data_IF_484670280050
#
_entry.id   IF_484670280050
#
_cell.length_a   1.000
_cell.length_b   1.000
_cell.length_c   1.000
_cell.angle_alpha   90.00
_cell.angle_beta   90.00
_cell.angle_gamma   90.00
#
_symmetry.space_group_name_H-M   'P 1'
#
loop_
_entity.id
_entity.type
_entity.pdbx_description
1 polymer ?
#
# COMPACT_ATOMS: atom_id res chain seq x y z
N UNK A 1 22.44 17.69 24.97
CA UNK A 1 22.29 17.39 23.93
C UNK A 1 20.84 17.76 23.48
N UNK A 2 20.48 18.98 22.40
CA UNK A 2 19.32 19.07 21.83
C UNK A 2 18.89 18.00 21.15
N UNK A 3 17.43 17.76 21.56
CA UNK A 3 16.40 16.64 20.99
C UNK A 3 16.02 17.77 19.88
N UNK A 4 15.89 16.73 18.38
CA UNK A 4 15.34 17.61 17.22
C UNK A 4 13.82 17.20 17.32
N UNK A 5 13.36 18.36 17.20
CA UNK A 5 12.16 18.43 16.88
C UNK A 5 11.39 17.03 15.45
N UNK A 6 11.23 16.37 15.99
CA UNK A 6 10.84 15.00 14.94
C UNK A 6 9.26 15.07 14.45
N UNK A 7 9.19 15.06 13.29
CA UNK A 7 7.40 15.21 12.73
C UNK A 7 6.74 13.88 12.79
N UNK A 8 6.24 13.68 13.61
CA UNK A 8 5.14 12.15 14.10
C UNK A 8 4.94 12.00 12.18
N UNK A 9 5.02 10.87 12.10
CA UNK A 9 5.04 9.51 10.94
C UNK A 9 4.22 8.40 11.85
N UNK A 10 3.02 7.74 11.04
CA UNK A 10 3.61 6.44 10.97
C UNK A 10 4.32 5.51 10.06
N UNK A 11 4.36 4.50 10.62
CA UNK A 11 5.04 3.45 9.75
C UNK A 11 4.44 2.97 8.44
N UNK A 12 5.05 2.24 7.42
CA UNK A 12 4.13 1.74 6.11
C UNK A 12 3.44 0.91 6.60
N UNK A 13 2.39 0.66 6.37
CA UNK A 13 0.96 -0.16 6.25
C UNK A 13 0.63 -0.94 5.07
N UNK A 14 1.47 -0.68 4.01
CA UNK A 14 1.08 -1.61 2.79
C UNK A 14 2.53 -2.66 3.09
N UNK A 15 3.19 -2.40 3.74
CA UNK A 15 4.42 -3.48 3.75
C UNK A 15 4.19 -4.73 4.18
N UNK A 16 3.10 -5.03 4.97
CA UNK A 16 2.50 -6.39 4.82
C UNK A 16 2.61 -7.28 4.09
N UNK A 17 2.01 -6.28 2.95
CA UNK A 17 1.52 -7.23 1.61
C UNK A 17 2.86 -7.40 0.35
N UNK A 18 3.92 -7.31 1.45
CA UNK A 18 5.11 -7.26 0.34
C UNK A 18 5.49 -8.59 -0.29
N UNK A 19 5.45 -8.68 -1.53
CA UNK A 19 5.49 -9.95 -2.02
C UNK A 19 6.98 -11.05 -1.90
N UNK A 20 7.16 -12.25 -1.41
CA UNK A 20 8.28 -12.99 -1.58
C UNK A 20 8.76 -12.90 -2.93
N UNK A 21 10.17 -12.54 -2.89
CA UNK A 21 10.84 -12.76 -4.50
C UNK A 21 10.63 -14.27 -5.18
N UNK A 22 10.39 -14.86 -4.68
CA UNK A 22 9.89 -16.53 -5.24
C UNK A 22 9.07 -16.48 -6.49
N UNK A 23 8.14 -14.72 -6.36
CA UNK A 23 7.09 -15.37 -7.78
C UNK A 23 7.47 -14.29 -8.84
N UNK A 24 8.78 -13.81 -8.42
CA UNK A 24 9.08 -12.76 -9.55
C UNK A 24 10.35 -12.88 -10.27
N UNK A 25 10.10 -13.33 -11.46
CA UNK A 25 11.10 -13.05 -12.26
C UNK A 25 11.34 -11.71 -13.25
N UNK A 26 12.38 -11.01 -12.60
CA UNK A 26 13.01 -9.97 -13.68
C UNK A 26 13.77 -10.11 -14.98
N UNK A 27 12.82 -9.78 -16.26
CA UNK A 27 13.71 -9.38 -17.52
C UNK A 27 14.02 -8.06 -17.07
N UNK A 28 15.25 -8.22 -17.63
CA UNK A 28 15.90 -6.89 -18.48
C UNK A 28 15.82 -5.97 -16.91
N UNK A 29 15.59 -4.59 -16.94
CA UNK A 29 16.23 -3.66 -16.56
C UNK A 29 14.34 -3.15 -15.54
N UNK A 30 13.04 -3.09 -16.30
CA UNK A 30 12.20 -2.66 -15.92
C UNK A 30 11.25 -3.39 -15.98
N UNK A 31 11.15 -4.69 -16.03
CA UNK A 31 10.11 -5.46 -16.64
C UNK A 31 10.20 -7.10 -15.51
N UNK A 32 9.11 -7.04 -15.33
CA UNK A 32 8.94 -7.94 -14.13
C UNK A 32 7.98 -9.21 -14.75
N UNK A 33 8.53 -10.25 -15.27
CA UNK A 33 7.31 -11.42 -15.62
C UNK A 33 6.74 -12.12 -14.04
N UNK A 34 5.31 -12.31 -14.22
CA UNK A 34 4.87 -13.03 -13.40
C UNK A 34 4.27 -14.41 -14.29
N UNK A 35 4.38 -15.59 -13.48
CA UNK A 35 4.08 -16.90 -14.15
C UNK A 35 2.19 -17.00 -14.26
N UNK A 36 1.11 -17.04 -15.20
CA UNK A 36 -0.13 -17.15 -14.98
C UNK A 36 -0.72 -18.45 -15.88
N UNK A 37 -1.30 -19.54 -14.94
CA UNK A 37 -1.74 -20.86 -15.78
C UNK A 37 -3.15 -20.88 -15.93
N UNK A 38 -3.96 -21.12 -16.95
CA UNK A 38 -5.26 -21.60 -17.03
C UNK A 38 -5.20 -23.19 -17.53
N UNK A 39 -6.11 -23.85 -17.11
CA UNK A 39 -6.72 -24.98 -16.88
C UNK A 39 -8.16 -25.09 -17.35
N UNK A 40 -8.05 -26.50 -18.40
CA UNK A 40 -9.60 -26.56 -18.79
C UNK A 40 -10.05 -27.26 -17.86
N UNK A 41 -11.40 -27.49 -17.82
CA UNK A 41 -12.41 -28.07 -16.70
C UNK A 41 -12.92 -29.38 -16.78
N UNK A 42 -12.99 -30.57 -15.98
CA UNK A 42 -13.28 -31.96 -16.30
C UNK A 42 -14.37 -32.15 -17.46
N UNK A 43 -14.12 -32.70 -18.47
CA UNK A 43 -15.04 -33.38 -19.49
C UNK A 43 -15.58 -35.10 -19.61
N UNK A 44 -16.50 -35.04 -19.89
CA UNK A 44 -17.18 -36.43 -19.59
C UNK A 44 -16.26 -37.58 -20.01
N UNK A 45 -16.32 -37.99 -18.84
CA UNK A 45 -15.14 -39.48 -19.17
C UNK A 45 -16.32 -40.37 -20.08
N UNK A 46 -15.81 -41.31 -21.71
CA UNK A 46 -16.40 -42.03 -22.32
C UNK A 46 -15.75 -43.63 -22.27
N UNK A 47 -16.38 -44.67 -21.76
CA UNK A 47 -16.17 -46.18 -21.50
C UNK A 47 -15.66 -46.73 -22.79
N UNK A 48 -15.58 -45.87 -23.94
CA UNK A 48 -15.20 -46.63 -25.24
C UNK A 48 -14.27 -45.72 -25.70
N UNK A 49 -14.43 -44.54 -25.91
CA UNK A 49 -13.27 -43.56 -26.20
C UNK A 49 -12.23 -42.91 -25.07
N UNK A 50 -12.21 -43.34 -23.93
CA UNK A 50 -11.41 -42.86 -22.42
C UNK A 50 -11.64 -41.20 -22.34
N UNK A 51 -10.85 -41.07 -21.68
CA UNK A 51 -10.74 -39.37 -21.29
C UNK A 51 -10.99 -38.54 -22.49
N UNK A 52 -11.27 -37.05 -22.30
CA UNK A 52 -10.94 -35.88 -23.57
C UNK A 52 -9.98 -35.25 -23.22
N UNK A 53 -9.09 -34.92 -24.00
CA UNK A 53 -7.63 -34.23 -23.84
C UNK A 53 -8.43 -32.69 -23.28
N UNK A 54 -7.85 -32.45 -22.37
CA UNK A 54 -7.51 -30.87 -22.09
C UNK A 54 -6.48 -30.09 -22.58
N UNK A 55 -6.35 -28.78 -22.46
CA UNK A 55 -5.42 -28.21 -22.39
C UNK A 55 -5.04 -27.30 -21.54
N UNK A 56 -3.65 -27.00 -21.45
CA UNK A 56 -3.23 -26.37 -20.26
C UNK A 56 -2.16 -24.93 -21.16
N UNK A 57 -2.55 -23.93 -20.61
CA UNK A 57 -2.31 -22.86 -21.20
C UNK A 57 -1.97 -21.86 -20.02
N UNK A 58 -0.32 -22.41 -20.18
CA UNK A 58 0.87 -21.13 -18.97
C UNK A 58 1.50 -20.37 -19.85
N UNK A 59 1.73 -19.15 -19.19
CA UNK A 59 2.26 -18.08 -20.31
C UNK A 59 3.00 -17.27 -18.97
N UNK A 60 3.90 -16.26 -19.75
CA UNK A 60 4.53 -15.37 -18.12
C UNK A 60 3.75 -13.72 -19.16
N UNK A 61 3.60 -13.64 -17.87
CA UNK A 61 2.60 -12.25 -18.18
C UNK A 61 3.55 -10.94 -17.69
N UNK A 62 4.10 -10.12 -18.48
CA UNK A 62 5.11 -9.18 -18.26
C UNK A 62 4.44 -7.40 -17.96
N UNK A 63 4.90 -7.13 -16.88
CA UNK A 63 4.62 -6.40 -15.97
C UNK A 63 5.95 -5.17 -15.98
N UNK A 64 5.35 -3.74 -16.41
CA UNK A 64 6.08 -2.94 -16.47
C UNK A 64 6.62 -2.07 -15.07
N UNK A 65 7.45 -1.89 -14.59
CA UNK A 65 7.83 -0.71 -13.53
C UNK A 65 8.22 0.39 -14.03
N UNK A 66 6.77 1.39 -13.17
CA UNK A 66 6.63 2.82 -13.80
C UNK A 66 7.59 3.89 -13.01
N UNK A 67 7.04 3.81 -11.92
CA UNK A 67 7.98 4.35 -10.33
C UNK A 67 9.56 4.64 -10.78
N UNK A 68 10.01 5.21 -10.81
CA UNK A 68 11.92 5.80 -10.75
C UNK A 68 11.68 7.22 -9.58
N UNK A 69 11.92 6.93 -8.32
CA UNK A 69 11.87 8.17 -7.83
C UNK A 69 13.07 8.16 -7.00
N UNK A 70 13.67 9.56 -6.80
CA UNK A 70 14.86 9.85 -6.21
C UNK A 70 14.74 11.30 -5.95
N UNK A 71 15.60 11.65 -4.41
CA UNK A 71 16.27 13.10 -4.43
C UNK A 71 17.45 12.92 -3.71
N UNK A 72 18.18 14.15 -3.40
CA UNK A 72 19.42 13.96 -3.12
C UNK A 72 19.52 15.27 -2.37
N UNK A 73 20.24 15.31 -0.90
CA UNK A 73 20.52 16.57 -0.56
C UNK A 73 21.57 16.95 0.01
N UNK A 74 22.15 18.09 0.32
CA UNK A 74 23.59 18.87 0.57
C UNK A 74 23.40 19.58 2.10
N UNK A 75 24.14 19.09 2.68
CA UNK A 75 24.28 19.89 3.90
C UNK A 75 25.74 20.39 3.97
N UNK A 76 26.03 21.33 4.24
CA UNK A 76 27.10 22.17 4.14
C UNK A 76 28.23 21.77 5.32
N UNK A 77 29.53 22.26 4.86
CA UNK A 77 30.32 21.04 6.29
C UNK A 77 29.93 22.21 7.50
N UNK A 78 30.39 23.08 7.39
CA UNK A 78 29.68 24.53 8.63
C UNK A 78 28.47 24.18 8.66
N UNK A 79 27.68 24.38 8.66
CA UNK A 79 26.22 23.79 9.12
C UNK A 79 26.29 22.38 9.52
N UNK A 80 27.17 21.50 9.52
CA UNK A 80 27.11 20.32 10.11
C UNK A 80 27.92 20.81 11.21
N UNK A 81 28.48 20.89 11.25
CA UNK A 81 29.92 21.43 12.57
C UNK A 81 28.98 22.40 13.08
N UNK A 82 28.41 23.17 13.14
CA UNK A 82 27.68 23.74 13.62
C UNK A 82 26.50 23.61 14.69
N UNK A 83 25.72 22.64 14.09
CA UNK A 83 25.12 21.76 14.57
C UNK A 83 25.30 20.34 15.04
N UNK A 84 26.76 20.26 15.02
CA UNK A 84 27.17 19.53 15.83
C UNK A 84 26.97 17.91 15.24
N UNK A 85 27.11 17.91 13.95
CA UNK A 85 26.80 16.75 13.29
C UNK A 85 25.35 15.85 13.29
N UNK A 86 24.67 17.07 13.98
CA UNK A 86 22.80 16.50 14.02
C UNK A 86 22.03 16.37 12.80
N UNK A 87 22.13 17.68 12.02
CA UNK A 87 21.83 17.76 10.39
C UNK A 87 21.86 16.67 9.77
N UNK A 88 22.87 16.13 9.68
CA UNK A 88 23.34 14.32 9.03
C UNK A 88 23.08 13.62 8.91
N UNK A 89 23.42 13.62 10.52
CA UNK A 89 23.37 12.04 10.91
C UNK A 89 21.72 11.84 11.17
N UNK A 90 20.50 12.47 11.78
CA UNK A 90 19.21 12.15 11.23
C UNK A 90 18.59 11.84 10.42
N UNK A 91 18.63 13.27 8.73
CA UNK A 91 18.52 13.21 7.63
C UNK A 91 17.99 12.00 7.01
N UNK A 92 18.66 10.86 6.72
CA UNK A 92 18.52 10.15 6.15
C UNK A 92 17.32 9.09 6.46
N UNK A 93 17.13 9.25 8.07
CA UNK A 93 16.15 8.11 8.69
C UNK A 93 14.57 9.18 8.67
N UNK A 94 15.18 10.11 9.26
CA UNK A 94 13.56 11.16 8.83
C UNK A 94 13.03 11.40 7.57
N UNK A 95 14.26 11.37 6.54
CA UNK A 95 13.28 11.52 5.14
C UNK A 95 12.58 10.34 4.82
N UNK A 96 13.56 9.11 5.05
CA UNK A 96 12.91 7.58 4.28
C UNK A 96 11.19 7.79 5.24
N UNK A 97 11.44 8.15 6.88
CA UNK A 97 10.19 7.72 7.59
C UNK A 97 9.14 9.33 7.34
N UNK A 98 8.97 10.41 6.93
CA UNK A 98 8.39 11.12 6.68
C UNK A 98 7.84 11.44 4.93
N UNK A 99 8.87 11.01 4.29
CA UNK A 99 8.64 11.07 2.84
C UNK A 99 8.02 9.60 2.33
N UNK A 100 9.22 9.45 2.13
CA UNK A 100 9.51 8.07 1.55
C UNK A 100 8.20 6.75 1.51
N UNK A 101 8.33 6.57 3.31
CA UNK A 101 7.29 5.80 3.69
C UNK A 101 5.53 6.23 2.91
N UNK A 102 5.03 7.56 3.26
CA UNK A 102 4.02 8.16 3.17
C UNK A 102 3.64 7.81 1.35
N UNK A 103 4.61 8.55 0.85
CA UNK A 103 4.69 7.92 -0.75
C UNK A 103 4.34 6.77 -1.34
N UNK A 104 5.16 5.90 -0.92
CA UNK A 104 4.79 4.38 -1.85
C UNK A 104 3.72 4.06 -0.85
N UNK A 105 3.09 3.99 0.51
CA UNK A 105 1.68 3.31 0.73
C UNK A 105 0.89 3.79 0.10
N UNK A 106 0.91 5.44 -0.16
CA UNK A 106 -0.45 5.92 -0.92
C UNK A 106 -0.73 5.66 -2.32
N UNK A 107 1.05 5.11 -2.96
CA UNK A 107 0.91 4.96 -4.32
C UNK A 107 0.32 3.62 -4.43
N UNK A 108 0.65 2.78 -3.73
CA UNK A 108 0.31 1.45 -3.58
C UNK A 108 -1.48 1.45 -3.11
N UNK A 109 -1.90 1.95 -2.83
CA UNK A 109 -3.29 2.21 -1.83
C UNK A 109 -4.01 3.03 -3.51
N UNK A 110 -3.99 4.05 -3.53
CA UNK A 110 -4.10 4.39 -4.88
C UNK A 110 -4.04 3.91 -6.04
N UNK A 111 -2.91 2.77 -6.50
CA UNK A 111 -2.96 1.50 -7.34
C UNK A 111 -3.75 0.59 -7.61
N UNK A 112 -4.84 0.03 -6.31
CA UNK A 112 -5.39 -1.12 -5.82
C UNK A 112 -6.63 -0.40 -6.25
N UNK A 113 -6.70 0.79 -5.85
CA UNK A 113 -7.91 1.22 -5.99
C UNK A 113 -8.48 1.94 -7.36
N UNK A 114 -7.75 1.91 -8.27
CA UNK A 114 -7.63 1.73 -9.65
C UNK A 114 -7.47 1.00 -10.44
N UNK A 115 -7.16 -0.05 -9.86
CA UNK A 115 -7.30 -1.89 -11.02
C UNK A 115 -8.86 -1.44 -11.13
N UNK A 116 -8.86 -1.85 -12.88
CA UNK A 116 -10.35 -2.36 -13.22
C UNK A 116 -10.56 -3.66 -12.84
N UNK A 117 -11.44 -3.97 -12.60
CA UNK A 117 -12.38 -5.16 -12.03
C UNK A 117 -12.28 -5.68 -10.72
N UNK A 118 -11.79 -4.64 -9.31
CA UNK A 118 -12.04 -5.05 -8.54
C UNK A 118 -13.31 -5.07 -7.75
N UNK A 119 -13.97 -5.98 -6.84
CA UNK A 119 -15.17 -5.50 -6.46
C UNK A 119 -15.16 -4.33 -5.73
N UNK A 120 -16.35 -3.90 -5.89
CA UNK A 120 -16.53 -2.11 -4.78
C UNK A 120 -18.29 -2.16 -4.29
N UNK A 121 -17.99 -1.65 -3.17
CA UNK A 121 -19.38 -1.29 -2.56
C UNK A 121 -20.26 0.13 -3.29
N UNK A 122 -21.48 0.06 -2.65
CA UNK A 122 -22.14 1.53 -2.88
C UNK A 122 -21.14 2.45 -2.36
N UNK A 123 -20.74 3.19 -3.03
CA UNK A 123 -19.87 4.87 -2.54
C UNK A 123 -20.77 5.52 -1.14
N UNK A 124 -20.39 5.58 0.08
CA UNK A 124 -20.91 5.91 1.41
C UNK A 124 -19.84 7.06 2.25
N UNK A 125 -20.36 7.70 2.96
CA UNK A 125 -19.52 8.48 3.72
C UNK A 125 -19.86 7.86 5.07
N UNK A 126 -19.12 7.59 6.28
CA UNK A 126 -19.24 7.08 7.06
C UNK A 126 -19.17 8.42 8.06
N UNK A 127 -20.44 8.11 8.72
CA UNK A 127 -20.41 8.74 9.93
C UNK A 127 -20.84 8.28 11.10
N UNK A 128 -19.64 8.29 12.24
CA UNK A 128 -19.59 7.52 13.34
C UNK A 128 -20.94 7.74 14.42
N UNK A 129 -21.14 6.35 14.53
CA UNK A 129 -22.76 6.65 15.52
C UNK A 129 -23.80 6.19 14.42
N UNK A 130 -23.75 6.76 13.16
CA UNK A 130 -24.80 6.23 12.23
C UNK A 130 -24.90 4.95 11.23
N UNK A 131 -23.60 5.38 10.58
CA UNK A 131 -23.21 4.14 10.14
C UNK A 131 -22.86 2.79 10.60
N UNK A 132 -23.51 2.06 9.91
CA UNK A 132 -23.37 0.52 10.27
C UNK A 132 -22.20 -0.13 9.88
N UNK A 133 -20.95 0.26 9.63
CA UNK A 133 -19.79 -0.67 9.26
C UNK A 133 -19.71 -2.07 9.46
N UNK A 134 -19.89 -2.37 10.55
CA UNK A 134 -19.55 -3.94 10.19
C UNK A 134 -20.93 -4.68 9.37
N UNK A 135 -22.06 -4.24 9.04
CA UNK A 135 -22.49 -4.82 8.64
C UNK A 135 -22.11 -4.47 6.33
N UNK A 136 -21.51 -3.26 6.33
CA UNK A 136 -20.63 -2.89 5.40
C UNK A 136 -19.59 -3.64 4.77
N UNK A 137 -18.92 -4.21 6.02
CA UNK A 137 -17.39 -5.18 5.99
C UNK A 137 -18.13 -7.24 5.66
N UNK A 138 -19.27 -7.07 6.36
CA UNK A 138 -20.08 -8.38 6.26
C UNK A 138 -20.32 -8.34 4.79
N UNK A 139 -21.02 -7.24 4.11
CA UNK A 139 -21.49 -7.28 2.68
C UNK A 139 -20.23 -7.56 1.77
N UNK A 140 -18.87 -6.98 1.80
CA UNK A 140 -17.94 -7.24 1.28
C UNK A 140 -17.18 -8.34 1.56
N UNK A 141 -17.46 -9.17 2.65
CA UNK A 141 -16.71 -10.42 2.83
C UNK A 141 -17.88 -11.54 1.76
N UNK A 142 -19.35 -11.17 1.47
CA UNK A 142 -19.91 -12.14 1.30
C UNK A 142 -19.76 -12.41 -0.22
N UNK A 143 -19.92 -10.86 -1.26
CA UNK A 143 -19.15 -10.74 -2.37
C UNK A 143 -17.75 -11.03 -2.85
N UNK A 144 -16.74 -11.31 -1.56
CA UNK A 144 -15.21 -12.26 -1.96
C UNK A 144 -15.72 -13.46 -1.71
N UNK A 145 -16.13 -13.81 -1.06
CA UNK A 145 -16.75 -15.09 -0.61
C UNK A 145 -17.57 -16.03 -1.99
N UNK A 146 -18.65 -15.58 -2.34
CA UNK A 146 -19.08 -15.20 -3.90
C UNK A 146 -18.14 -15.52 -4.79
N UNK A 147 -17.32 -14.71 -5.10
CA UNK A 147 -16.12 -15.07 -5.94
C UNK A 147 -15.08 -16.18 -5.69
N UNK A 148 -15.20 -16.81 -4.52
CA UNK A 148 -14.88 -18.19 -4.03
C UNK A 148 -13.40 -17.79 -4.09
N UNK A 149 -12.84 -16.24 -3.36
CA UNK A 149 -11.73 -15.79 -2.84
C UNK A 149 -11.36 -16.61 -1.15
N UNK A 150 -10.29 -17.39 -0.85
CA UNK A 150 -10.52 -17.57 0.47
C UNK A 150 -10.07 -16.63 1.26
N UNK A 151 -10.90 -17.50 2.56
CA UNK A 151 -11.20 -16.80 3.91
C UNK A 151 -10.12 -16.15 4.52
N UNK A 152 -9.18 -17.26 4.68
CA UNK A 152 -7.67 -17.30 5.64
C UNK A 152 -6.92 -16.55 4.99
N UNK A 153 -6.05 -15.71 5.60
CA UNK A 153 -5.76 -14.41 5.07
C UNK A 153 -5.72 -13.29 4.84
N UNK A 154 -6.87 -12.96 4.78
CA UNK A 154 -7.08 -11.61 3.87
C UNK A 154 -7.11 -10.56 5.14
N UNK A 155 -6.79 -9.60 4.86
CA UNK A 155 -6.34 -8.16 5.23
C UNK A 155 -7.50 -7.10 5.24
N UNK A 156 -7.76 -6.38 6.44
CA UNK A 156 -8.58 -5.13 6.31
C UNK A 156 -7.79 -3.69 6.67
N UNK A 157 -7.73 -3.10 5.57
CA UNK A 157 -7.08 -1.42 6.28
C UNK A 157 -8.28 -1.32 5.78
N UNK A 158 -8.29 -0.35 7.06
CA UNK A 158 -8.92 0.32 7.58
C UNK A 158 -9.13 1.87 7.78
N UNK A 159 -9.43 2.93 7.25
CA UNK A 159 -10.06 4.20 7.90
C UNK A 159 -10.07 4.56 9.45
N UNK A 160 -8.97 5.25 10.03
CA UNK A 160 -9.37 5.78 11.35
C UNK A 160 -10.73 6.23 11.94
N UNK A 161 -11.67 6.63 10.75
CA UNK A 161 -13.07 7.13 10.75
C UNK A 161 -14.39 5.85 11.18
N UNK A 162 -13.62 4.93 9.35
CA UNK A 162 -14.61 3.85 9.40
C UNK A 162 -13.92 2.66 11.05
N UNK A 163 -12.94 2.92 10.89
CA UNK A 163 -12.48 1.95 12.61
C UNK A 163 -13.33 2.55 13.86
N UNK A 164 -13.46 4.11 14.22
CA UNK A 164 -14.33 4.39 15.42
C UNK A 164 -15.46 4.09 15.02
N UNK A 165 -16.30 4.14 13.60
CA UNK A 165 -17.55 3.48 13.46
C UNK A 165 -17.79 2.29 13.77
N UNK A 166 -16.45 1.29 13.53
CA UNK A 166 -16.86 -0.36 13.27
C UNK A 166 -16.61 -0.36 15.14
N UNK A 167 -16.09 0.33 15.64
CA UNK A 167 -16.10 0.04 17.21
C UNK A 167 -16.98 0.54 18.41
N UNK A 168 -18.02 1.79 17.62
CA UNK A 168 -19.26 1.82 18.06
C UNK A 168 -20.55 0.73 17.87
N UNK A 169 -20.00 0.37 16.94
CA UNK A 169 -21.83 -0.86 16.86
C UNK A 169 -20.91 -2.54 17.02
N UNK A 170 -19.57 -2.21 17.79
CA UNK A 170 -19.18 -3.76 18.23
C UNK A 170 -19.90 -3.66 20.06
N UNK A 171 -21.22 -4.41 19.98
CA UNK A 171 -21.22 -4.78 21.71
C UNK A 171 -19.71 -5.45 22.07
N UNK A 172 -19.20 -4.69 23.36
CA UNK A 172 -17.78 -5.71 24.18
C UNK A 172 -18.59 -6.31 25.67
N UNK A 173 -17.94 -7.20 25.91
CA UNK A 173 -18.18 -7.88 26.72
C UNK A 173 -16.83 -7.65 27.66
N UNK A 174 -16.69 -6.66 28.75
CA UNK A 174 -15.66 -6.28 29.25
C UNK A 174 -15.41 -7.13 30.44
N UNK A 175 -14.46 -8.08 30.16
CA UNK A 175 -14.43 -8.83 31.33
C UNK A 175 -13.61 -8.22 32.47
N UNK A 176 -14.09 -7.84 34.10
CA UNK A 176 -13.03 -7.14 35.25
C UNK A 176 -12.16 -7.70 35.17
N UNK A 177 -11.08 -7.34 34.71
CA UNK A 177 -9.56 -7.74 34.93
C UNK A 177 -8.80 -6.46 35.49
N UNK A 178 -7.94 -6.81 36.10
CA UNK A 178 -7.04 -5.74 36.71
C UNK A 178 -6.07 -4.94 36.11
N UNK A 179 -6.53 -4.62 34.61
CA UNK A 179 -5.71 -3.55 34.50
C UNK A 179 -6.33 -3.05 32.79
N UNK A 180 -7.17 -1.60 33.26
CA UNK A 180 -7.91 -1.26 32.16
C UNK A 180 -8.75 -2.10 30.94
N UNK A 181 -9.22 -0.93 30.51
CA UNK A 181 -10.32 -1.87 29.08
C UNK A 181 -9.29 -1.55 27.97
N UNK A 182 -8.84 -2.63 27.70
CA UNK A 182 -8.47 -2.80 25.93
C UNK A 182 -9.70 -2.54 24.88
N UNK A 183 -9.47 -1.89 24.19
CA UNK A 183 -10.93 -1.43 23.53
C UNK A 183 -10.06 -1.71 22.03
N UNK A 184 -8.74 -1.98 21.53
CA UNK A 184 -8.45 -2.23 20.14
C UNK A 184 -8.84 -3.68 19.57
N UNK A 185 -9.08 -3.40 18.14
CA UNK A 185 -9.49 -4.16 17.46
C UNK A 185 -8.51 -4.97 16.65
N UNK A 186 -7.27 -5.93 16.60
CA UNK A 186 -6.54 -6.37 16.19
C UNK A 186 -7.35 -7.10 14.65
N UNK A 187 -7.85 -7.82 15.28
CA UNK A 187 -8.85 -8.96 14.05
C UNK A 187 -10.08 -8.90 14.20
N UNK A 188 -11.01 -8.93 13.25
CA UNK A 188 -12.07 -8.44 13.05
C UNK A 188 -12.39 -9.67 11.72
N UNK A 189 -13.62 -10.93 12.15
CA UNK A 189 -13.76 -11.78 11.58
C UNK A 189 -12.78 -12.70 10.91
N UNK A 190 -11.89 -13.15 11.48
CA UNK A 190 -10.43 -13.61 10.97
C UNK A 190 -9.64 -12.86 10.21
N UNK A 191 -9.98 -11.76 10.00
CA UNK A 191 -9.35 -10.41 9.34
C UNK A 191 -8.38 -9.89 10.05
N UNK A 192 -6.78 -9.52 9.68
CA UNK A 192 -6.24 -8.74 10.16
C UNK A 192 -6.94 -7.34 9.89
N UNK A 193 -6.63 -6.17 11.50
CA UNK A 193 -7.20 -5.15 11.05
C UNK A 193 -5.81 -3.91 11.09
N UNK A 194 -5.69 -3.42 10.04
CA UNK A 194 -4.68 -2.50 9.97
C UNK A 194 -5.19 -0.95 10.04
N UNK A 195 -5.16 -0.08 10.60
CA UNK A 195 -5.36 1.53 10.05
C UNK A 195 -4.34 2.29 9.59
N UNK A 196 -4.99 2.83 8.50
CA UNK A 196 -4.43 3.81 7.41
C UNK A 196 -4.76 4.83 7.51
N UNK A 197 -3.93 5.39 8.00
CA UNK A 197 -4.29 7.18 7.82
C UNK A 197 -4.74 8.17 6.92
N UNK A 198 -5.77 8.88 6.87
CA UNK A 198 -6.43 9.34 5.62
C UNK A 198 -5.49 9.86 5.11
N UNK A 199 -4.71 10.78 5.10
CA UNK A 199 -4.18 11.13 3.86
C UNK A 199 -3.09 10.29 3.03
N UNK A 200 -2.83 8.99 3.24
CA UNK A 200 -2.54 7.72 2.42
C UNK A 200 -3.43 6.95 1.84
N UNK A 201 -4.53 7.38 2.48
CA UNK A 201 -5.98 6.26 1.73
C UNK A 201 -7.08 6.47 0.74
N UNK A 202 -6.61 6.98 -0.05
CA UNK A 202 -7.29 7.51 -1.53
C UNK A 202 -7.25 7.41 -2.75
N UNK A 203 -8.50 7.12 -3.25
CA UNK A 203 -8.12 6.49 -4.19
C UNK A 203 -7.38 7.15 -6.37
N UNK A 204 -6.76 7.36 -5.40
CA UNK A 204 -6.05 8.43 -6.92
C UNK A 204 -5.22 9.61 -5.62
N UNK A 205 -3.93 9.39 -6.52
CA UNK A 205 -2.89 10.57 -6.07
C UNK A 205 -2.03 11.32 -7.59
N UNK A 206 -1.79 11.78 -6.97
CA UNK A 206 -0.88 12.81 -8.19
C UNK A 206 0.96 12.59 -7.48
N UNK A 207 1.60 11.78 -8.31
CA UNK A 207 3.58 12.33 -8.02
C UNK A 207 4.13 13.07 -8.21
N UNK A 208 4.17 13.47 -7.51
CA UNK A 208 4.99 15.22 -8.15
C UNK A 208 6.55 15.18 -8.31
N UNK A 209 6.86 15.64 -10.08
CA UNK A 209 8.20 15.67 -10.05
C UNK A 209 9.37 16.33 -9.28
N UNK A 210 9.01 17.17 -8.41
CA UNK A 210 9.93 17.91 -7.84
C UNK A 210 10.44 19.49 -8.35
N UNK A 211 10.39 19.45 -9.84
CA UNK A 211 10.94 20.24 -10.88
C UNK A 211 9.76 21.13 -11.20
N UNK A 212 8.78 21.03 -11.84
CA UNK A 212 7.90 21.44 -11.83
C UNK A 212 7.05 23.09 -11.03
N UNK A 213 6.79 23.98 -11.34
CA UNK A 213 6.27 25.12 -10.40
C UNK A 213 4.90 24.72 -9.42
N UNK A 214 5.30 24.87 -8.50
CA UNK A 214 4.50 24.32 -7.37
C UNK A 214 4.59 22.83 -6.92
N UNK A 215 5.29 21.65 -7.91
CA UNK A 215 5.63 20.20 -7.24
C UNK A 215 7.07 20.50 -7.00
N UNK A 216 7.91 21.78 -6.39
CA UNK A 216 9.17 21.58 -6.68
C UNK A 216 9.69 20.69 -4.83
N UNK A 217 8.32 20.65 -4.04
CA UNK A 217 8.53 20.26 -2.92
C UNK A 217 9.06 18.92 -2.73
N UNK A 218 8.51 18.22 -4.57
CA UNK A 218 8.39 16.76 -4.52
C UNK A 218 7.23 16.24 -3.55
N UNK A 219 6.97 14.67 -3.65
CA UNK A 219 5.84 14.11 -2.38
C UNK A 219 4.97 13.47 -3.75
N UNK A 220 3.44 13.62 -3.14
CA UNK A 220 2.63 13.77 -3.51
C UNK A 220 1.65 14.58 -3.18
N UNK A 221 -0.02 14.57 -4.29
CA UNK A 221 -0.85 15.27 -3.75
C UNK A 221 -1.90 14.82 -3.91
N UNK A 222 -3.07 14.75 -3.22
CA UNK A 222 -4.52 13.98 -3.63
C UNK A 222 -5.33 15.03 -4.40
N UNK A 223 -5.38 14.60 -5.52
CA UNK A 223 -6.15 15.65 -6.60
C UNK A 223 -7.70 15.96 -5.62
N UNK A 224 -8.23 17.17 -5.54
CA UNK A 224 -9.51 17.43 -5.09
C UNK A 224 -10.72 17.43 -6.40
N UNK A 225 -11.30 16.89 -6.37
CA UNK A 225 -12.52 16.50 -6.72
C UNK A 225 -12.80 15.42 -7.19
N UNK A 226 -11.58 14.69 -7.79
CA UNK A 226 -11.48 13.13 -8.60
C UNK A 226 -10.70 12.25 -7.65
N UNK A 227 -10.54 12.19 -6.66
CA UNK A 227 -9.70 11.32 -5.61
C UNK A 227 -10.65 11.66 -4.24
N UNK A 228 -11.20 10.22 -4.11
CA UNK A 228 -12.32 9.60 -2.96
C UNK A 228 -11.67 9.32 -1.62
N UNK A 229 -11.88 9.68 -0.51
CA UNK A 229 -11.40 8.88 0.56
C UNK A 229 -11.52 7.54 0.32
N UNK A 230 -10.53 6.56 0.95
CA UNK A 230 -10.89 4.99 0.91
C UNK A 230 -11.10 4.99 2.08
N UNK A 231 -12.53 4.25 2.56
CA UNK A 231 -13.29 3.98 4.16
C UNK A 231 -12.67 2.82 4.41
N UNK A 232 -12.71 1.47 3.85
CA UNK A 232 -11.93 0.20 4.04
C UNK A 232 -11.77 -0.58 2.78
N UNK A 233 -10.64 -1.23 2.32
CA UNK A 233 -10.23 -2.24 1.81
C UNK A 233 -9.88 -3.44 2.14
N UNK A 234 -10.60 -4.55 1.57
CA UNK A 234 -9.97 -5.86 2.07
C UNK A 234 -9.00 -6.62 1.23
N UNK A 235 -8.10 -7.21 1.38
CA UNK A 235 -7.04 -7.55 0.48
C UNK A 235 -6.50 -8.77 0.86
N UNK A 236 -7.02 -9.73 0.12
CA UNK A 236 -5.62 -11.08 -0.30
C UNK A 236 -4.77 -10.35 -0.61
N UNK A 237 -3.72 -10.93 0.38
CA UNK A 237 -1.75 -10.74 -0.28
C UNK A 237 -1.73 -11.79 -1.69
N UNK A 238 -2.23 -12.51 -1.92
CA UNK A 238 -1.83 -13.51 -2.96
C UNK A 238 -2.72 -12.61 -4.72
N UNK A 239 -3.70 -11.66 -4.68
CA UNK A 239 -3.88 -11.14 -5.37
C UNK A 239 -3.17 -10.07 -5.80
N UNK A 240 -2.22 -9.44 -5.16
CA UNK A 240 -1.18 -8.17 -4.82
C UNK A 240 0.45 -8.86 -5.36
N UNK A 241 0.75 -7.88 -6.22
CA UNK A 241 2.51 -8.36 -5.99
C UNK A 241 3.24 -6.45 -5.71
N UNK A 242 3.71 -6.62 -5.00
CA UNK A 242 4.56 -5.24 -4.47
C UNK A 242 6.26 -5.72 -4.84
N UNK A 243 6.77 -5.19 -5.48
CA UNK A 243 7.95 -5.24 -6.21
C UNK A 243 8.67 -3.72 -5.63
N UNK A 244 9.97 -3.92 -5.01
CA UNK A 244 11.34 -2.73 -5.15
C UNK A 244 12.47 -3.40 -5.55
N UNK A 245 12.63 -3.02 -6.94
CA UNK A 245 14.06 -3.47 -7.41
C UNK A 245 15.06 -2.68 -6.89
N UNK A 246 15.65 -1.43 -7.03
CA UNK A 246 16.24 -0.90 -6.60
C UNK A 246 16.12 0.33 -5.30
N UNK A 247 16.65 -0.20 -3.85
CA UNK A 247 16.53 0.75 -3.05
C UNK A 247 17.95 1.29 -2.58
N UNK A 248 18.31 2.50 -2.83
CA UNK A 248 19.79 2.92 -2.85
C UNK A 248 20.09 4.16 -2.42
N UNK A 249 20.25 3.78 -0.96
CA UNK A 249 20.65 5.12 -0.10
C UNK A 249 22.03 5.29 -0.54
N UNK A 250 22.62 6.37 -0.23
CA UNK A 250 24.22 6.74 -0.90
C UNK A 250 24.63 8.19 -0.26
N UNK A 251 25.55 7.86 0.73
CA UNK A 251 26.13 8.84 1.20
C UNK A 251 27.48 9.49 0.68
N UNK A 252 27.74 10.43 0.76
CA UNK A 252 29.18 10.89 0.20
C UNK A 252 29.75 12.11 1.17
N UNK A 253 31.07 11.89 1.93
CA UNK A 253 31.85 12.67 2.30
C UNK A 253 32.02 14.06 1.62
N UNK A 254 32.22 15.45 2.66
CA UNK A 254 32.75 16.39 1.64
C UNK A 254 34.37 16.12 0.55
N UNK A 255 35.19 14.70 1.20
CA UNK A 255 36.26 14.84 0.22
C UNK A 255 35.70 14.20 -1.17
N UNK A 256 34.58 13.33 -1.11
CA UNK A 256 34.66 13.20 -2.86
C UNK A 256 33.16 13.40 -3.42
N UNK A 257 32.69 14.51 -2.67
CA UNK A 257 31.76 15.46 -3.45
C UNK A 257 32.45 16.44 -3.71
N UNK A 258 32.26 16.32 -5.62
CA UNK A 258 32.90 17.29 -6.37
C UNK A 258 32.63 18.49 -6.55
N UNK A 259 31.24 18.67 -6.00
CA UNK A 259 29.68 19.89 -6.40
C UNK A 259 29.85 20.89 -5.28
N UNK A 260 30.68 20.57 -4.07
CA UNK A 260 30.18 21.38 -3.11
C UNK A 260 31.23 20.81 -2.05
N UNK A 261 31.66 21.57 -0.81
CA UNK A 261 32.25 20.74 0.18
C UNK A 261 31.23 21.18 1.06
N UNK A 262 30.43 19.92 1.20
CA UNK A 262 29.04 19.29 1.62
C UNK A 262 29.33 17.84 2.11
N UNK A 263 28.69 17.40 2.65
CA UNK A 263 27.69 16.46 3.14
C UNK A 263 26.93 15.98 1.98
N UNK A 264 26.55 14.61 1.22
CA UNK A 264 25.81 14.57 0.28
C UNK A 264 24.91 13.16 0.57
N UNK A 265 23.69 13.12 0.57
CA UNK A 265 22.67 12.26 0.83
C UNK A 265 21.76 12.15 -0.13
N UNK A 266 22.19 10.50 -1.35
CA UNK A 266 21.17 10.26 -2.44
C UNK A 266 20.83 9.32 -2.10
N UNK A 267 19.20 9.37 -2.39
CA UNK A 267 17.83 8.19 -2.18
C UNK A 267 17.65 8.43 -3.45
N UNK A 268 17.50 6.95 -4.08
CA UNK A 268 16.51 6.68 -5.27
C UNK A 268 15.91 5.12 -4.78
N UNK A 269 14.73 5.12 -5.33
CA UNK A 269 13.78 4.00 -5.01
C UNK A 269 13.62 3.56 -6.45
N UNK A 270 13.17 2.08 -7.26
CA UNK A 270 12.22 1.90 -8.64
C UNK A 270 11.76 0.85 -7.64
N UNK A 271 10.45 1.01 -8.23
CA UNK A 271 9.67 0.46 -7.42
C UNK A 271 8.17 0.53 -7.97
N UNK A 272 7.24 -0.93 -8.01
CA UNK A 272 6.11 -0.63 -8.60
C UNK A 272 4.83 -1.81 -7.48
N UNK A 273 3.81 -1.43 -7.77
CA UNK A 273 2.68 -2.47 -7.29
C UNK A 273 1.87 -2.91 -8.34
N UNK A 274 1.33 -4.07 -8.69
CA UNK A 274 0.29 -4.82 -9.34
C UNK A 274 -0.64 -5.81 -8.72
N UNK A 275 -1.60 -5.56 -9.61
CA UNK A 275 -2.67 -6.85 -9.45
C UNK A 275 -2.91 -7.83 -10.16
N UNK A 276 -2.73 -8.94 -9.96
CA UNK A 276 -2.63 -9.76 -11.46
C UNK A 276 -3.88 -10.38 -11.36
N UNK A 277 -4.16 -10.32 -12.88
CA UNK A 277 -5.20 -10.45 -13.48
C UNK A 277 -6.45 -11.34 -13.68
N UNK A 278 -5.85 -12.71 -12.99
CA UNK A 278 -7.35 -13.90 -12.14
C UNK A 278 -7.12 -13.85 -11.21
N UNK A 279 -6.91 -12.67 -10.62
CA UNK A 279 -7.23 -12.24 -8.71
C UNK A 279 -7.56 -11.35 -8.41
N UNK A 280 -8.18 -10.06 -9.23
CA UNK A 280 -8.48 -9.21 -8.92
C UNK A 280 -10.03 -9.27 -7.88
N UNK A 281 -10.59 -10.21 -7.79
CA UNK A 281 -11.56 -10.74 -7.22
C UNK A 281 -10.99 -10.37 -5.78
N UNK A 282 -9.46 -10.57 -5.50
CA UNK A 282 -8.96 -10.74 -4.35
C UNK A 282 -8.64 -9.45 -3.29
N UNK A 283 -9.49 -7.98 -4.54
CA UNK A 283 -9.59 -6.71 -3.59
C UNK A 283 -11.20 -6.31 -3.52
N UNK A 284 -11.30 -6.06 -2.61
CA UNK A 284 -12.76 -5.37 -2.25
C UNK A 284 -12.51 -3.51 -1.63
N UNK A 285 -13.25 -2.79 -2.32
CA UNK A 285 -13.26 -1.18 -1.97
C UNK A 285 -14.08 -0.88 -1.88
N UNK A 286 -14.23 -0.07 -0.43
CA UNK A 286 -15.55 0.59 0.07
C UNK A 286 -14.72 1.96 0.18
N UNK A 287 -15.38 3.18 -0.73
CA UNK A 287 -14.77 4.35 -0.62
C UNK A 287 -16.20 5.24 0.03
N UNK A 288 -15.79 6.72 -0.24
CA UNK A 288 -16.61 7.55 -0.13
C UNK A 288 -17.38 8.30 -0.96
N UNK A 289 -18.45 8.56 -0.68
CA UNK A 289 -19.16 8.99 -1.87
C UNK A 289 -18.97 10.53 -2.44
N UNK A 290 -18.55 11.40 -1.04
CA UNK A 290 -17.86 12.83 -1.41
C UNK A 290 -16.13 12.65 -1.46
N UNK A 291 -15.78 13.44 -2.62
CA UNK A 291 -14.75 13.23 -3.19
C UNK A 291 -13.74 14.43 -1.72
N UNK A 292 -12.59 14.10 -2.18
CA UNK A 292 -11.78 15.45 -1.59
C UNK A 292 -12.31 16.66 -1.61
N UNK A 293 -11.79 17.50 -1.07
CA UNK A 293 -11.77 18.89 -1.24
C UNK A 293 -10.59 19.83 -1.22
#
# INVERSE_FOLDING_TARGET
VPILDEVYKASSKASILDTANERVRFIGSDTVNLYTMSLDGLGNYSRNAGFVTGSVTGGWEPYKLTQDRGRSFMVDVMDNDETMGMAFGTLAGEFIRTQVTPEIDAYRFAKYAGTSGISSGTPADITVGTTDVPTLIQEAETIMGDDEVPEEGRILFISETAYAGLKDKITRYVQNGERGIETAIDYYDGMRVIKVPKGRFNTGITLNDGLSAGETKGGFTVPASTSYPINFMIIHPSAVVQIAKHVVPRIFSPEVNQSADAWKFDYRIYHDAFVENNKVAGIYLHRAATANA
#
